data_IF_393219711122
#
_entry.id   IF_393219711122
#
_cell.length_a   1.000
_cell.length_b   1.000
_cell.length_c   1.000
_cell.angle_alpha   90.00
_cell.angle_beta   90.00
_cell.angle_gamma   90.00
#
_symmetry.space_group_name_H-M   'P 1'
#
loop_
_entity.id
_entity.type
_entity.pdbx_description
1 polymer ?
#
# COMPACT_ATOMS: atom_id res chain seq x y z
N UNK A 1 49.99 24.04 49.85
CA UNK A 1 49.71 23.17 48.76
C UNK A 1 48.51 23.71 47.61
N UNK A 2 48.49 24.47 47.08
CA UNK A 2 49.09 24.31 44.99
C UNK A 2 47.18 23.72 44.78
N UNK A 3 46.46 24.25 44.07
CA UNK A 3 46.87 25.43 42.95
C UNK A 3 46.25 25.68 42.17
N UNK A 4 45.91 26.93 41.64
CA UNK A 4 45.48 28.08 40.62
C UNK A 4 44.07 27.04 39.64
N UNK A 5 42.82 27.59 39.42
CA UNK A 5 42.64 27.91 37.62
C UNK A 5 41.32 28.06 37.23
N UNK A 6 41.43 29.42 36.53
CA UNK A 6 41.05 29.77 35.38
C UNK A 6 39.47 29.90 35.27
N UNK A 7 39.08 31.13 35.15
CA UNK A 7 37.87 31.47 34.46
C UNK A 7 37.98 30.83 32.69
N UNK A 8 36.71 29.90 32.51
CA UNK A 8 36.78 29.47 31.33
C UNK A 8 34.99 30.23 30.58
N UNK A 9 35.47 31.01 29.71
CA UNK A 9 34.06 31.79 29.36
C UNK A 9 33.25 30.73 28.69
N UNK A 10 31.63 30.54 28.46
CA UNK A 10 30.84 29.25 28.11
C UNK A 10 30.85 30.18 26.41
N UNK A 11 31.39 29.25 25.95
CA UNK A 11 30.63 29.45 24.35
C UNK A 11 29.04 28.98 23.91
N UNK A 12 28.22 29.67 23.75
CA UNK A 12 26.97 29.12 23.49
C UNK A 12 27.11 28.38 22.35
N UNK A 13 27.50 27.15 21.62
CA UNK A 13 27.04 27.11 20.39
C UNK A 13 25.49 26.62 20.32
N UNK A 14 24.79 27.37 19.38
CA UNK A 14 23.23 27.03 19.31
C UNK A 14 23.40 26.13 17.94
N UNK A 15 23.66 24.87 18.37
CA UNK A 15 23.62 23.80 16.97
C UNK A 15 21.78 23.75 16.67
N UNK A 16 21.85 24.05 15.59
CA UNK A 16 20.52 24.05 14.73
C UNK A 16 20.25 22.73 13.93
N UNK A 17 19.51 22.50 14.99
CA UNK A 17 18.57 20.41 14.75
C UNK A 17 17.94 20.71 13.50
N UNK A 18 18.68 20.16 12.79
CA UNK A 18 17.72 19.78 11.22
C UNK A 18 17.30 18.43 11.00
N UNK A 19 15.86 19.06 11.74
CA UNK A 19 14.84 17.84 11.67
C UNK A 19 14.74 17.40 10.28
N UNK A 20 15.30 16.12 9.81
CA UNK A 20 14.68 16.02 8.76
C UNK A 20 13.26 15.08 8.29
N UNK A 21 12.26 15.32 7.86
CA UNK A 21 10.83 14.87 7.77
C UNK A 21 11.01 13.96 6.76
N UNK A 22 11.80 12.69 7.41
CA UNK A 22 11.12 11.45 6.93
C UNK A 22 9.81 10.81 7.76
N UNK A 23 8.77 11.64 6.96
CA UNK A 23 7.77 11.34 7.20
C UNK A 23 7.12 10.16 6.67
N UNK A 24 7.70 8.64 7.67
CA UNK A 24 7.14 7.27 7.54
C UNK A 24 5.89 7.84 7.40
N UNK A 25 5.22 8.14 5.89
CA UNK A 25 3.36 8.38 6.17
C UNK A 25 2.92 7.20 7.12
N UNK A 26 2.82 7.53 8.18
CA UNK A 26 1.61 7.09 8.90
C UNK A 26 0.49 7.13 8.10
N UNK A 27 0.09 5.73 7.23
CA UNK A 27 -1.04 5.32 7.27
C UNK A 27 -2.34 5.95 7.70
N UNK A 28 -3.47 6.57 7.26
CA UNK A 28 -4.17 7.09 7.85
C UNK A 28 -5.05 5.94 8.06
N UNK A 29 -5.75 6.25 9.74
CA UNK A 29 -6.61 5.12 10.00
C UNK A 29 -7.87 4.35 9.07
N UNK A 30 -8.23 4.62 8.10
CA UNK A 30 -8.59 4.61 7.07
C UNK A 30 -8.16 3.38 6.57
N UNK A 31 -7.05 2.39 6.61
CA UNK A 31 -6.39 1.24 6.03
C UNK A 31 -6.34 1.61 4.42
N UNK A 32 -5.95 2.72 4.19
CA UNK A 32 -5.49 2.73 2.30
C UNK A 32 -4.10 2.84 2.50
N UNK A 33 -3.13 1.67 2.28
CA UNK A 33 -2.05 2.18 1.22
C UNK A 33 -2.42 2.67 -0.17
N UNK A 34 -2.02 3.97 0.50
CA UNK A 34 -1.88 4.44 -1.72
C UNK A 34 0.10 5.13 -1.89
N UNK A 35 0.70 4.84 -3.28
CA UNK A 35 1.77 5.30 -3.81
C UNK A 35 1.43 6.18 -5.03
N UNK A 36 2.31 6.95 -5.29
CA UNK A 36 2.38 7.42 -6.78
C UNK A 36 3.01 6.64 -7.72
N UNK A 37 2.87 6.12 -8.72
CA UNK A 37 3.67 5.16 -9.66
C UNK A 37 4.67 5.81 -10.39
N UNK A 38 5.39 5.37 -11.23
CA UNK A 38 6.37 5.81 -11.79
C UNK A 38 6.16 5.75 -13.67
N UNK A 39 5.03 4.72 -14.00
CA UNK A 39 4.51 4.70 -15.26
C UNK A 39 3.19 5.50 -15.45
N UNK A 40 3.04 5.21 -16.97
CA UNK A 40 1.53 5.45 -17.01
C UNK A 40 0.60 4.35 -16.62
N UNK A 41 -0.83 4.39 -17.15
CA UNK A 41 -2.01 3.60 -16.66
C UNK A 41 -1.81 2.52 -17.51
N UNK A 42 -1.65 2.06 -18.82
CA UNK A 42 -1.25 1.01 -19.09
C UNK A 42 0.02 0.30 -19.12
N UNK A 43 1.22 0.57 -19.03
CA UNK A 43 2.64 0.29 -18.59
C UNK A 43 2.21 -0.49 -16.83
N UNK A 44 1.36 0.39 -16.03
CA UNK A 44 1.21 -0.06 -14.81
C UNK A 44 1.07 -1.29 -14.63
N UNK A 45 -0.79 -1.28 -15.40
CA UNK A 45 -1.21 -2.15 -15.42
C UNK A 45 -0.72 -3.35 -15.62
N UNK A 46 -0.32 -3.49 -16.66
CA UNK A 46 0.75 -4.61 -17.42
C UNK A 46 1.75 -4.84 -16.64
N UNK A 47 2.56 -4.04 -15.96
CA UNK A 47 3.38 -4.22 -15.18
C UNK A 47 3.07 -5.19 -13.86
N UNK A 48 1.90 -4.77 -12.79
CA UNK A 48 1.37 -5.64 -12.32
C UNK A 48 0.78 -7.32 -12.47
N UNK A 49 0.53 -7.06 -13.76
CA UNK A 49 -0.64 -8.65 -14.05
C UNK A 49 0.91 -9.25 -14.61
N UNK A 50 2.06 -8.95 -14.81
CA UNK A 50 3.24 -9.66 -14.83
C UNK A 50 3.92 -10.14 -14.00
N UNK A 51 3.63 -8.98 -12.78
CA UNK A 51 4.54 -9.54 -11.35
C UNK A 51 3.27 -10.71 -10.09
N UNK A 52 2.08 -10.37 -10.95
CA UNK A 52 1.19 -11.40 -10.44
C UNK A 52 1.34 -12.77 -10.56
N UNK A 53 1.58 -12.89 -12.08
CA UNK A 53 1.63 -14.25 -12.88
C UNK A 53 3.42 -15.20 -12.59
N UNK A 54 4.45 -14.24 -12.25
CA UNK A 54 4.95 -14.72 -12.25
C UNK A 54 5.21 -15.17 -10.58
N UNK A 55 4.59 -14.84 -9.92
CA UNK A 55 4.38 -15.20 -8.58
C UNK A 55 3.55 -15.96 -8.53
N UNK A 56 2.85 -16.78 -9.48
CA UNK A 56 2.03 -17.86 -9.59
C UNK A 56 1.06 -17.70 -8.66
N UNK A 57 0.59 -16.23 -8.62
CA UNK A 57 -1.15 -15.65 -7.93
C UNK A 57 -1.91 -15.82 -9.15
N UNK A 58 -3.01 -16.29 -8.73
CA UNK A 58 -4.08 -16.07 -9.31
C UNK A 58 -5.09 -15.01 -9.60
N UNK A 59 -5.03 -14.49 -11.14
CA UNK A 59 -5.67 -13.39 -11.50
C UNK A 59 -7.31 -13.80 -11.52
N UNK A 60 -8.02 -13.07 -10.90
CA UNK A 60 -9.25 -12.71 -10.84
C UNK A 60 -10.36 -12.55 -12.26
N UNK A 61 -9.70 -11.15 -12.15
CA UNK A 61 -10.90 -9.80 -12.79
C UNK A 61 -9.74 -8.67 -13.05
N UNK A 62 -10.13 -8.28 -13.86
CA UNK A 62 -9.77 -6.50 -14.44
C UNK A 62 -10.90 -5.91 -14.74
N UNK A 63 -11.46 -5.03 -14.18
CA UNK A 63 -12.17 -4.30 -13.89
C UNK A 63 -11.74 -3.01 -14.29
N UNK A 64 -12.45 -2.28 -15.72
CA UNK A 64 -11.91 -1.31 -16.11
C UNK A 64 -13.30 0.08 -15.63
N UNK A 65 -12.99 0.59 -15.08
CA UNK A 65 -14.37 1.27 -13.83
C UNK A 65 -14.60 2.85 -15.07
N UNK A 66 -13.51 2.99 -15.90
CA UNK A 66 -13.69 4.17 -16.36
C UNK A 66 -14.63 3.76 -17.07
N UNK A 67 -14.22 2.73 -17.98
CA UNK A 67 -15.23 2.08 -19.44
C UNK A 67 -16.92 1.73 -18.73
N UNK A 68 -17.08 1.58 -17.22
CA UNK A 68 -18.24 0.92 -16.97
C UNK A 68 -18.89 2.90 -16.57
N UNK A 69 -17.83 3.15 -16.30
CA UNK A 69 -18.69 5.10 -16.34
C UNK A 69 -19.06 5.22 -17.40
N UNK A 70 -18.42 4.97 -17.99
CA UNK A 70 -18.71 5.98 -19.80
C UNK A 70 -19.44 4.97 -20.44
N UNK A 71 -20.34 3.65 -20.00
CA UNK A 71 -21.16 3.40 -20.20
C UNK A 71 -22.36 3.59 -19.70
N UNK A 72 -22.48 4.08 -18.51
CA UNK A 72 -23.60 4.55 -18.07
C UNK A 72 -23.96 5.88 -18.54
N UNK A 73 -22.68 6.64 -18.97
CA UNK A 73 -22.96 8.31 -19.71
C UNK A 73 -22.70 9.32 -18.25
N UNK A 74 -21.61 8.69 -17.39
CA UNK A 74 -21.00 9.08 -16.40
C UNK A 74 -19.18 9.32 -16.62
N UNK A 75 -18.57 10.54 -16.96
CA UNK A 75 -17.18 11.06 -16.92
C UNK A 75 -16.57 10.17 -16.08
N UNK A 76 -15.87 9.54 -15.81
CA UNK A 76 -14.31 8.96 -14.79
C UNK A 76 -13.14 9.10 -14.95
N UNK A 77 -12.32 9.83 -14.42
CA UNK A 77 -10.48 9.42 -15.06
C UNK A 77 -10.38 8.02 -15.10
N UNK A 78 -9.12 7.81 -15.65
CA UNK A 78 -8.80 6.41 -15.73
C UNK A 78 -8.84 5.98 -14.63
N UNK A 79 -9.34 4.18 -14.38
CA UNK A 79 -9.51 3.86 -13.20
C UNK A 79 -9.76 2.70 -13.61
N UNK A 80 -8.79 1.47 -13.35
CA UNK A 80 -9.41 0.14 -13.20
C UNK A 80 -8.93 -0.26 -11.89
N UNK A 81 -9.75 -1.95 -11.55
CA UNK A 81 -9.32 -2.69 -10.26
C UNK A 81 -8.63 -3.66 -10.62
N UNK A 82 -7.78 -4.03 -10.21
CA UNK A 82 -7.13 -5.64 -10.55
C UNK A 82 -7.58 -6.37 -9.16
N UNK A 83 -8.21 -7.83 -9.47
CA UNK A 83 -8.61 -8.54 -8.70
C UNK A 83 -7.83 -9.91 -8.62
N UNK A 84 -6.94 -10.29 -7.40
CA UNK A 84 -5.79 -11.50 -7.63
C UNK A 84 -6.31 -11.98 -6.08
N UNK A 85 -5.68 -13.51 -5.89
CA UNK A 85 -4.98 -14.04 -4.73
C UNK A 85 -4.44 -15.09 -5.10
N UNK A 86 -4.09 -15.38 -3.41
CA UNK A 86 -3.70 -16.59 -3.42
C UNK A 86 -4.59 -18.05 -2.60
N UNK A 87 -5.37 -18.33 -3.05
CA UNK A 87 -6.44 -19.50 -2.93
C UNK A 87 -6.16 -20.34 -1.24
N UNK A 88 -5.37 -20.88 -1.24
CA UNK A 88 -4.96 -21.32 -0.30
C UNK A 88 -4.31 -20.46 0.87
N UNK A 89 -4.11 -19.29 0.95
CA UNK A 89 -3.66 -18.50 1.76
C UNK A 89 -4.42 -17.79 2.25
N UNK A 90 -5.45 -17.29 1.27
CA UNK A 90 -6.40 -16.23 1.61
C UNK A 90 -8.06 -16.89 2.07
N UNK A 91 -8.13 -18.22 1.65
CA UNK A 91 -9.36 -18.69 2.26
C UNK A 91 -9.26 -19.11 3.90
N UNK A 92 -8.19 -19.45 4.10
CA UNK A 92 -7.65 -19.01 5.29
C UNK A 92 -8.10 -18.07 6.78
N UNK A 93 -8.53 -16.96 5.85
CA UNK A 93 -9.21 -15.89 6.63
C UNK A 93 -10.63 -16.27 6.74
N UNK A 94 -10.85 -16.90 5.94
CA UNK A 94 -12.58 -16.89 5.88
C UNK A 94 -12.65 -18.62 6.86
N UNK A 95 -12.10 -19.01 7.17
CA UNK A 95 -11.80 -19.93 8.27
C UNK A 95 -11.93 -19.39 9.45
N UNK A 96 -11.23 -18.07 9.64
CA UNK A 96 -10.99 -17.32 11.25
C UNK A 96 -12.53 -16.45 11.24
N UNK A 97 -12.45 -16.08 10.15
CA UNK A 97 -14.10 -14.84 9.97
C UNK A 97 -14.49 -14.88 8.46
N UNK A 98 -15.42 -15.93 8.04
CA UNK A 98 -16.31 -15.63 6.90
C UNK A 98 -16.69 -14.29 6.51
N UNK A 99 -16.75 -13.11 7.59
CA UNK A 99 -16.85 -12.13 6.73
C UNK A 99 -15.52 -11.10 6.16
N UNK A 100 -14.69 -12.09 6.23
CA UNK A 100 -13.30 -11.62 5.92
C UNK A 100 -13.12 -11.71 4.37
N UNK A 101 -14.54 -12.84 3.54
CA UNK A 101 -14.56 -12.60 2.32
C UNK A 101 -15.21 -11.49 1.50
N UNK A 102 -15.22 -9.75 2.68
CA UNK A 102 -15.80 -9.17 2.22
C UNK A 102 -14.50 -8.51 1.85
N UNK A 103 -13.23 -8.72 2.05
CA UNK A 103 -11.81 -8.17 1.72
C UNK A 103 -11.12 -9.22 1.22
N UNK A 104 -11.70 -10.20 1.06
CA UNK A 104 -11.03 -11.37 -0.29
C UNK A 104 -11.56 -11.82 -0.94
N UNK A 105 -11.14 -11.94 -2.29
CA UNK A 105 -10.10 -11.62 -2.66
C UNK A 105 -8.70 -10.47 -2.98
N UNK A 106 -8.16 -9.92 -3.26
CA UNK A 106 -7.07 -8.68 -2.93
C UNK A 106 -7.77 -8.29 -4.18
N UNK A 107 -7.98 -6.76 -3.47
CA UNK A 107 -8.15 -5.95 -4.28
C UNK A 107 -7.20 -4.50 -4.68
N UNK A 108 -6.54 -4.76 -6.15
CA UNK A 108 -5.75 -3.49 -6.03
C UNK A 108 -6.23 -2.14 -7.19
N UNK A 109 -6.65 -0.81 -6.95
CA UNK A 109 -6.71 -0.07 -7.63
C UNK A 109 -5.37 0.74 -8.15
N UNK A 110 -5.78 1.04 -9.65
CA UNK A 110 -4.58 1.76 -10.42
C UNK A 110 -5.79 3.11 -10.83
N UNK A 111 -5.73 4.08 -10.37
CA UNK A 111 -6.43 5.12 -10.93
C UNK A 111 -5.16 6.43 -11.23
N UNK A 112 -6.03 7.52 -12.44
CA UNK A 112 -5.45 8.51 -12.44
C UNK A 112 -6.32 10.08 -11.64
N UNK A 113 -5.25 10.79 -11.11
CA UNK A 113 -5.89 11.54 -10.74
C UNK A 113 -6.01 13.02 -11.43
N UNK A 114 -6.47 14.03 -10.93
CA UNK A 114 -6.88 15.32 -11.82
C UNK A 114 -5.69 16.15 -12.69
N UNK A 115 -4.73 15.91 -11.99
CA UNK A 115 -2.94 16.45 -12.68
C UNK A 115 -2.65 15.10 -13.31
N UNK A 116 -2.82 14.17 -13.68
CA UNK A 116 -2.23 13.57 -14.91
C UNK A 116 -1.49 12.05 -13.87
N UNK A 117 -1.57 12.18 -12.68
CA UNK A 117 -0.62 11.65 -12.18
C UNK A 117 -1.14 10.27 -11.90
N UNK A 118 -0.94 8.84 -12.25
CA UNK A 118 -1.14 7.59 -12.14
C UNK A 118 -0.78 7.27 -10.19
N UNK A 119 -1.66 6.47 -9.76
CA UNK A 119 -1.63 6.09 -8.04
C UNK A 119 -2.06 4.43 -7.92
N UNK A 120 -1.42 3.94 -7.25
CA UNK A 120 -1.99 2.25 -6.78
C UNK A 120 -2.58 2.50 -5.68
N UNK A 121 -3.59 1.75 -4.89
CA UNK A 121 -3.72 2.16 -3.67
C UNK A 121 -4.55 0.68 -3.74
N UNK A 122 -4.21 0.19 -2.58
CA UNK A 122 -5.35 -0.84 -1.57
C UNK A 122 -5.14 -1.30 0.12
N UNK A 123 -6.37 -1.95 0.32
CA UNK A 123 -5.83 -2.25 1.66
C UNK A 123 -5.50 -2.63 2.47
N UNK A 124 -4.30 -2.08 3.49
CA UNK A 124 -3.87 -3.05 4.29
C UNK A 124 -4.17 -4.10 4.93
N UNK A 125 -3.52 -4.74 4.93
CA UNK A 125 -3.69 -6.71 5.46
C UNK A 125 -3.96 -6.34 7.07
N UNK A 126 -2.80 -5.74 7.49
CA UNK A 126 -3.14 -5.49 9.57
C UNK A 126 -4.24 -4.81 9.88
N UNK A 127 -4.80 -3.67 8.89
CA UNK A 127 -5.73 -3.04 8.81
C UNK A 127 -7.11 -3.93 8.69
N UNK A 128 -7.03 -5.02 7.95
CA UNK A 128 -8.56 -6.05 7.36
C UNK A 128 -8.31 -6.92 8.34
N UNK A 129 -7.25 -7.22 9.34
CA UNK A 129 -7.04 -8.17 10.39
C UNK A 129 -7.38 -7.38 11.85
N UNK A 130 -7.27 -6.77 11.39
CA UNK A 130 -8.28 -5.84 12.81
C UNK A 130 -9.85 -5.59 12.87
N UNK A 131 -10.03 -4.98 11.34
CA UNK A 131 -11.43 -4.83 10.83
C UNK A 131 -12.51 -6.13 11.12
N UNK A 132 -11.73 -7.25 10.77
CA UNK A 132 -12.56 -8.78 11.19
C UNK A 132 -12.24 -9.44 12.49
N UNK A 133 -11.82 -8.50 13.54
CA UNK A 133 -11.03 -9.04 14.54
C UNK A 133 -10.32 -10.42 14.99
N UNK A 134 -9.40 -10.44 13.45
CA UNK A 134 -9.07 -12.20 13.42
C UNK A 134 -7.21 -11.99 14.42
N UNK A 135 -7.23 -12.48 14.87
CA UNK A 135 -5.79 -12.97 15.93
C UNK A 135 -5.19 -13.80 16.03
N UNK A 136 -5.69 -14.75 15.04
CA UNK A 136 -5.12 -16.31 15.17
C UNK A 136 -4.62 -16.44 13.96
N UNK A 137 -4.27 -15.14 12.60
CA UNK A 137 -3.88 -15.94 11.44
C UNK A 137 -2.59 -14.69 11.63
N UNK A 138 -1.84 -14.13 12.39
CA UNK A 138 -0.86 -13.42 12.14
C UNK A 138 0.22 -13.29 10.92
N UNK A 139 0.15 -14.50 10.90
CA UNK A 139 1.60 -14.98 9.84
C UNK A 139 0.86 -15.07 8.51
N UNK A 140 -0.14 -15.26 8.20
CA UNK A 140 -0.64 -15.43 7.05
C UNK A 140 -1.28 -14.16 6.45
N UNK A 141 -1.27 -13.17 7.46
CA UNK A 141 -2.06 -11.50 7.33
C UNK A 141 -0.30 -10.93 7.35
N UNK A 142 0.55 -11.55 7.82
CA UNK A 142 2.22 -10.64 7.37
C UNK A 142 2.39 -11.25 5.99
N UNK A 143 2.32 -12.46 5.36
CA UNK A 143 2.62 -13.14 4.47
C UNK A 143 2.02 -12.53 3.14
N UNK A 144 1.03 -11.64 3.47
CA UNK A 144 -0.17 -11.34 2.52
C UNK A 144 0.34 -10.08 2.44
N UNK A 145 0.80 -9.12 3.29
CA UNK A 145 1.10 -7.82 3.33
C UNK A 145 2.63 -7.74 2.80
N UNK A 146 3.64 -8.73 2.79
CA UNK A 146 5.15 -8.72 2.32
C UNK A 146 4.76 -9.61 0.72
N UNK A 147 3.44 -10.31 -0.31
CA UNK A 147 3.09 -10.55 -1.13
C UNK A 147 2.78 -9.49 -1.85
N UNK A 148 1.74 -8.14 -1.41
CA UNK A 148 1.27 -7.63 -2.06
C UNK A 148 2.50 -6.13 -2.25
N UNK A 149 3.61 -6.04 -1.34
CA UNK A 149 4.18 -5.47 -1.73
C UNK A 149 5.38 -5.37 -2.00
N UNK A 150 5.66 -6.62 -2.71
CA UNK A 150 6.48 -7.37 -3.75
C UNK A 150 5.69 -7.22 -5.04
N UNK A 151 4.18 -7.31 -4.97
CA UNK A 151 4.07 -6.67 -6.30
C UNK A 151 3.71 -5.63 -6.78
N UNK A 152 3.68 -4.61 -5.88
CA UNK A 152 3.57 -3.23 -6.30
C UNK A 152 5.05 -2.66 -6.17
N UNK A 153 5.91 -3.02 -6.15
CA UNK A 153 7.39 -2.49 -5.73
C UNK A 153 7.88 -1.95 -6.96
N UNK A 154 7.44 -2.71 -8.44
CA UNK A 154 8.04 -2.50 -9.34
C UNK A 154 7.07 -1.74 -10.12
N UNK A 155 6.32 -1.33 -9.54
CA UNK A 155 5.53 0.50 -10.32
C UNK A 155 5.91 1.43 -9.33
N UNK A 156 5.79 1.57 -8.07
CA UNK A 156 6.42 2.51 -7.08
C UNK A 156 7.02 3.40 -7.43
N UNK A 157 7.29 4.81 -7.45
CA UNK A 157 7.91 5.88 -7.78
C UNK A 157 9.13 6.28 -6.56
#
# INVERSE_FOLDING_TARGET
MLIRCICSAAFVAFALVFASPDVARAAADDGIVKFKCAYDMPETIKRMKKDIADKGIMFFDEIDQAKLAADAGVTLLPSTLLVFGNPPLGTLFLTSDPDAGLDWPVRVLVYQDAKGDVWVAYTDFAWIARRHGITNREKEFKMASEVIASITSTVQK
#
